data_IF_618085883583
#
_entry.id   IF_618085883583
#
_cell.length_a   1.000
_cell.length_b   1.000
_cell.length_c   1.000
_cell.angle_alpha   90.00
_cell.angle_beta   90.00
_cell.angle_gamma   90.00
#
_symmetry.space_group_name_H-M   'P 1'
#
loop_
_entity.id
_entity.type
_entity.pdbx_description
1 polymer ?
#
# COMPACT_ATOMS: atom_id res chain seq x y z
N UNK A 1 12.85 -14.15 2.60
CA UNK A 1 11.50 -14.87 3.70
C UNK A 1 10.33 -14.20 4.50
N UNK A 2 10.54 -12.74 4.71
CA UNK A 2 9.87 -11.19 5.31
C UNK A 2 8.55 -11.86 4.20
N UNK A 3 8.34 -12.20 2.56
CA UNK A 3 7.49 -11.89 2.01
C UNK A 3 7.00 -13.21 1.88
N UNK A 4 7.12 -14.40 2.60
CA UNK A 4 6.51 -15.10 3.47
C UNK A 4 5.31 -14.56 4.84
N UNK A 5 6.46 -14.46 5.42
CA UNK A 5 5.57 -14.00 6.57
C UNK A 5 4.27 -12.90 6.67
N UNK A 6 4.68 -11.77 5.74
CA UNK A 6 3.55 -10.89 5.34
C UNK A 6 2.40 -11.47 4.68
N UNK A 7 2.47 -12.31 3.55
CA UNK A 7 1.44 -13.31 2.95
C UNK A 7 0.88 -14.35 4.26
N UNK A 8 1.29 -14.84 4.77
CA UNK A 8 0.96 -15.42 5.88
C UNK A 8 0.10 -14.84 6.52
N UNK A 9 0.48 -13.38 7.15
CA UNK A 9 -0.38 -12.55 8.34
C UNK A 9 -1.76 -12.00 7.36
N UNK A 10 -1.46 -11.77 6.02
CA UNK A 10 -2.39 -11.26 5.26
C UNK A 10 -3.78 -12.40 5.05
N UNK A 11 -3.26 -13.63 4.96
CA UNK A 11 -4.22 -14.66 5.08
C UNK A 11 -4.81 -15.27 6.53
N UNK A 12 -3.97 -15.17 7.50
CA UNK A 12 -4.57 -14.92 8.25
C UNK A 12 -5.90 -14.48 8.79
N UNK A 13 -5.86 -12.87 8.77
CA UNK A 13 -6.23 -11.97 8.86
C UNK A 13 -8.16 -12.41 8.13
N UNK A 14 -7.72 -12.71 6.81
CA UNK A 14 -9.11 -13.24 5.75
C UNK A 14 -10.17 -14.91 6.50
N UNK A 15 -8.87 -15.31 7.49
CA UNK A 15 -9.41 -16.69 7.73
C UNK A 15 -9.89 -16.80 8.60
N UNK A 16 -9.49 -15.54 9.70
CA UNK A 16 -10.08 -15.59 10.84
C UNK A 16 -11.01 -14.73 10.96
N UNK A 17 -11.72 -13.70 9.85
CA UNK A 17 -12.95 -13.21 9.83
C UNK A 17 -13.98 -14.33 9.53
N UNK A 18 -15.51 -13.91 9.75
CA UNK A 18 -16.47 -14.99 9.26
C UNK A 18 -16.34 -14.69 8.38
N UNK A 19 -17.33 -15.80 7.80
CA UNK A 19 -18.05 -15.93 5.98
C UNK A 19 -18.73 -14.66 5.57
N UNK A 20 -17.83 -14.27 4.81
CA UNK A 20 -18.10 -12.68 4.41
C UNK A 20 -18.76 -13.01 2.89
N UNK A 21 -19.75 -12.31 2.17
CA UNK A 21 -19.83 -12.47 0.58
C UNK A 21 -18.95 -12.31 -0.54
N UNK A 22 -18.81 -10.90 0.11
CA UNK A 22 -17.38 -10.41 -0.67
C UNK A 22 -16.68 -9.97 0.36
N UNK A 23 -15.21 -10.88 0.65
CA UNK A 23 -14.49 -10.61 1.10
C UNK A 23 -13.09 -9.52 0.81
N UNK A 24 -12.97 -9.35 -0.26
CA UNK A 24 -12.39 -8.20 -1.07
C UNK A 24 -13.06 -7.05 -0.83
N UNK A 25 -14.16 -7.18 -0.35
CA UNK A 25 -15.02 -5.56 0.01
C UNK A 25 -15.14 -6.00 1.32
N UNK A 26 -14.94 -6.55 2.42
CA UNK A 26 -15.28 -7.05 3.47
C UNK A 26 -14.27 -6.40 4.78
N UNK A 27 -14.42 -7.11 5.60
CA UNK A 27 -13.75 -6.46 7.27
C UNK A 27 -12.16 -7.46 7.25
N UNK A 28 -11.32 -6.12 6.03
CA UNK A 28 -10.09 -6.58 6.02
C UNK A 28 -9.01 -5.62 6.80
N UNK A 29 -8.12 -5.83 6.72
CA UNK A 29 -6.61 -4.92 6.72
C UNK A 29 -6.61 -4.00 7.73
N UNK A 30 -6.56 -2.68 7.12
CA UNK A 30 -6.79 -1.41 8.46
C UNK A 30 -8.12 -1.43 9.05
N UNK A 31 -9.11 -1.96 8.73
CA UNK A 31 -10.25 -1.85 9.54
C UNK A 31 -10.66 -2.78 10.33
N UNK A 32 -9.42 -4.36 10.44
CA UNK A 32 -9.48 -4.62 11.06
C UNK A 32 -8.82 -4.19 12.32
N UNK A 33 -7.28 -3.69 12.25
CA UNK A 33 -6.54 -2.92 12.72
C UNK A 33 -6.94 -1.17 13.90
N UNK A 34 -7.88 -1.12 13.26
CA UNK A 34 -8.80 0.26 13.81
C UNK A 34 -9.73 -0.54 14.71
N UNK A 35 -10.87 -1.28 14.68
CA UNK A 35 -11.59 -2.10 15.45
C UNK A 35 -11.10 -2.76 16.97
N UNK A 36 -9.78 -3.82 16.51
CA UNK A 36 -8.94 -4.52 17.16
C UNK A 36 -7.27 -3.69 17.27
N UNK A 37 -7.66 -2.45 18.40
CA UNK A 37 -6.41 -2.15 18.22
C UNK A 37 -5.10 -2.43 18.82
N UNK A 38 -5.95 -3.77 20.05
CA UNK A 38 -4.73 -4.24 20.95
C UNK A 38 -3.77 -5.17 19.80
N UNK A 39 -4.33 -6.06 18.75
CA UNK A 39 -3.64 -6.66 17.55
C UNK A 39 -2.62 -5.87 16.82
N UNK A 40 -2.92 -4.48 16.52
CA UNK A 40 -2.31 -3.56 15.55
C UNK A 40 -1.42 -2.94 16.83
N UNK A 41 -1.47 -2.62 17.97
CA UNK A 41 -0.57 -2.12 19.17
C UNK A 41 1.16 -2.92 19.12
N UNK A 42 0.08 -4.12 19.33
CA UNK A 42 1.00 -5.37 19.69
C UNK A 42 2.37 -5.44 17.94
N UNK A 43 1.20 -5.15 17.15
CA UNK A 43 2.21 -5.19 15.72
C UNK A 43 2.99 -4.07 15.68
N UNK A 44 2.68 -2.55 15.90
CA UNK A 44 3.38 -1.57 16.31
C UNK A 44 4.34 -1.38 16.60
N UNK A 45 4.13 -2.05 17.97
CA UNK A 45 5.20 -2.19 19.08
C UNK A 45 6.54 -3.15 18.13
N UNK A 46 6.43 -3.64 17.65
CA UNK A 46 7.32 -4.61 17.58
C UNK A 46 7.87 -4.24 15.98
N UNK A 47 6.94 -3.18 15.66
CA UNK A 47 7.89 -2.30 14.49
C UNK A 47 8.56 -1.22 14.33
N UNK A 48 8.46 -0.21 15.57
CA UNK A 48 8.66 0.49 16.24
C UNK A 48 10.61 0.31 17.19
N UNK A 49 10.08 -0.85 17.88
CA UNK A 49 11.31 -1.30 18.00
C UNK A 49 12.16 -2.06 17.32
N UNK A 50 11.80 -2.51 16.27
CA UNK A 50 12.94 -3.05 15.34
C UNK A 50 13.37 -1.82 14.20
N UNK A 51 12.81 -0.80 14.47
CA UNK A 51 13.36 0.63 13.32
C UNK A 51 14.49 1.11 14.09
N UNK A 52 14.62 0.61 15.20
CA UNK A 52 15.90 1.28 16.03
C UNK A 52 16.89 0.67 15.52
N UNK A 53 17.11 -0.63 14.79
CA UNK A 53 18.10 -1.31 14.76
C UNK A 53 18.32 -1.41 12.79
N UNK A 54 17.21 -0.78 12.14
CA UNK A 54 17.55 -0.41 10.54
C UNK A 54 16.66 -0.07 10.18
N UNK A 55 17.25 0.54 8.71
CA UNK A 55 16.02 1.49 7.65
C UNK A 55 14.76 0.16 7.58
N UNK A 56 13.64 0.61 8.12
CA UNK A 56 12.33 0.29 8.20
C UNK A 56 11.20 1.80 7.77
N UNK A 57 10.22 0.99 7.22
CA UNK A 57 9.28 1.86 6.20
C UNK A 57 7.81 0.99 6.82
N UNK A 58 7.32 1.72 7.67
CA UNK A 58 5.44 1.19 7.26
C UNK A 58 4.60 1.59 6.66
N UNK A 59 3.66 1.15 5.90
CA UNK A 59 2.73 0.90 4.74
C UNK A 59 1.49 0.53 4.95
N UNK A 60 0.29 1.45 5.36
CA UNK A 60 -0.85 0.79 6.13
C UNK A 60 -1.81 0.79 4.91
N UNK A 61 -2.24 -0.84 4.27
CA UNK A 61 -3.24 -1.13 3.29
C UNK A 61 -4.82 -0.59 3.56
N UNK A 62 -5.50 -0.58 2.31
CA UNK A 62 -6.75 -0.60 2.48
C UNK A 62 -7.87 0.89 2.83
N UNK A 63 -6.54 1.90 2.44
CA UNK A 63 -7.33 3.35 3.32
C UNK A 63 -8.25 4.21 1.85
N UNK A 64 -9.23 4.44 2.84
CA UNK A 64 -10.22 4.99 2.08
C UNK A 64 -10.42 6.53 2.82
N UNK A 65 -9.90 7.07 3.85
CA UNK A 65 -10.26 8.31 4.23
C UNK A 65 -8.90 8.89 5.18
N UNK A 66 -9.56 10.17 5.22
CA UNK A 66 -8.04 10.85 6.24
C UNK A 66 -8.13 10.38 7.34
N UNK A 67 -9.64 10.44 8.04
CA UNK A 67 -9.79 10.16 9.48
C UNK A 67 -9.06 8.69 9.73
N UNK A 68 -9.18 7.85 9.19
CA UNK A 68 -8.42 6.42 9.28
C UNK A 68 -6.69 6.77 9.49
N UNK A 69 -6.39 7.64 8.38
CA UNK A 69 -4.47 7.71 8.49
C UNK A 69 -4.27 8.58 10.19
N UNK A 70 -5.67 9.79 10.58
CA UNK A 70 -5.45 10.21 11.57
C UNK A 70 -5.17 9.18 12.67
N UNK A 71 -6.59 8.17 12.57
CA UNK A 71 -6.68 7.15 13.88
C UNK A 71 -5.47 6.46 13.87
N UNK A 72 -4.99 5.67 13.14
CA UNK A 72 -3.85 5.39 13.05
C UNK A 72 -2.45 5.91 13.27
N UNK A 73 -2.39 7.12 13.07
CA UNK A 73 -0.98 7.85 13.70
C UNK A 73 -1.56 8.03 15.28
N UNK A 74 -2.96 8.29 15.88
CA UNK A 74 -2.89 8.04 17.13
C UNK A 74 -2.60 7.26 17.67
N UNK A 75 -3.12 5.85 17.32
CA UNK A 75 -2.40 4.46 17.71
C UNK A 75 -0.95 4.30 18.00
N UNK A 76 -0.25 5.02 16.69
CA UNK A 76 1.26 4.90 16.61
C UNK A 76 1.96 5.47 18.09
N UNK A 77 1.57 6.87 17.85
CA UNK A 77 1.98 8.01 19.65
C UNK A 77 1.14 7.16 20.47
N UNK A 78 0.66 6.35 20.63
CA UNK A 78 0.09 5.59 22.16
C UNK A 78 0.86 4.75 22.29
N UNK A 79 1.48 3.87 21.28
CA UNK A 79 2.10 2.83 21.53
C UNK A 79 3.85 3.28 21.61
N UNK A 80 4.27 4.56 21.17
CA UNK A 80 5.44 5.11 21.12
C UNK A 80 5.29 5.38 22.75
N UNK A 81 4.58 6.79 23.16
CA UNK A 81 4.24 6.64 24.71
C UNK A 81 4.56 5.64 25.70
N UNK A 82 3.70 4.48 25.78
CA UNK A 82 3.91 3.08 26.49
C UNK A 82 5.65 2.83 25.88
N UNK A 83 6.53 2.64 24.97
CA UNK A 83 7.62 1.86 24.78
C UNK A 83 8.30 3.08 25.45
N UNK A 84 8.18 4.28 25.57
CA UNK A 84 8.58 5.20 26.32
C UNK A 84 8.84 5.35 28.12
N UNK A 85 7.36 5.24 28.29
CA UNK A 85 7.48 4.85 29.89
C UNK A 85 7.91 3.93 30.24
N UNK A 86 7.95 2.41 29.28
CA UNK A 86 8.49 1.40 29.89
C UNK A 86 10.40 0.89 29.31
N UNK A 87 10.91 2.09 28.99
CA UNK A 87 12.24 2.32 28.62
C UNK A 87 13.17 1.40 27.67
N UNK A 88 11.78 1.23 27.07
CA UNK A 88 12.05 0.24 25.86
C UNK A 88 12.58 1.13 24.81
N UNK A 89 14.12 0.78 24.02
CA UNK A 89 14.34 1.60 22.51
C UNK A 89 13.95 1.60 21.79
N UNK A 90 13.27 2.30 21.18
CA UNK A 90 12.14 2.56 20.25
C UNK A 90 12.77 3.33 19.00
N UNK A 91 11.96 3.72 17.48
CA UNK A 91 12.35 4.45 16.55
C UNK A 91 10.70 4.83 15.64
N UNK A 92 10.42 6.24 15.53
CA UNK A 92 9.08 5.79 14.45
C UNK A 92 9.76 5.89 12.93
N UNK A 93 9.56 4.99 12.48
CA UNK A 93 9.95 4.78 11.07
C UNK A 93 9.25 5.55 9.92
N UNK A 94 9.57 6.31 8.82
CA UNK A 94 8.42 6.55 7.83
C UNK A 94 6.97 5.71 7.65
N UNK A 95 6.25 6.64 7.48
CA UNK A 95 4.83 6.03 7.43
C UNK A 95 3.91 6.42 6.17
N UNK A 96 3.36 5.59 5.35
CA UNK A 96 2.97 5.78 3.93
C UNK A 96 2.08 5.14 4.12
N UNK A 97 1.32 5.03 2.94
CA UNK A 97 0.15 4.22 2.71
C UNK A 97 -0.33 3.61 1.22
N UNK A 98 -1.36 2.51 1.15
CA UNK A 98 -1.28 1.87 0.04
C UNK A 98 -2.44 2.84 -0.57
N UNK A 99 -2.59 3.04 -1.65
CA UNK A 99 -3.46 3.95 -2.63
C UNK A 99 -4.08 2.69 -3.52
N UNK A 100 -5.10 2.13 -2.91
CA UNK A 100 -5.44 1.26 -3.80
C UNK A 100 -6.91 0.99 -4.00
N UNK A 101 -7.70 1.50 -3.32
CA UNK A 101 -8.93 1.97 -3.74
C UNK A 101 -9.03 3.52 -4.11
N UNK A 102 -10.40 3.70 -5.06
CA UNK A 102 -11.19 5.10 -5.67
C UNK A 102 -10.91 5.94 -5.19
N UNK A 103 -11.16 5.39 -3.76
CA UNK A 103 -11.57 6.85 -2.62
C UNK A 103 -10.12 7.18 -2.24
N UNK A 104 -9.30 6.67 -1.93
CA UNK A 104 -8.08 6.94 -1.78
C UNK A 104 -7.01 7.82 -3.05
N UNK A 105 -7.76 7.26 -3.91
CA UNK A 105 -6.84 8.25 -5.33
C UNK A 105 -7.65 9.48 -4.97
N UNK A 106 -8.62 9.43 -4.69
CA UNK A 106 -9.58 10.90 -4.97
C UNK A 106 -8.97 11.80 -4.20
N UNK A 107 -9.16 11.20 -2.75
CA UNK A 107 -8.19 11.77 -1.93
C UNK A 107 -6.71 11.91 -1.24
N UNK A 108 -5.67 12.00 -2.69
CA UNK A 108 -4.32 11.84 -2.39
C UNK A 108 -3.97 12.78 -2.42
N UNK A 109 -4.25 14.33 -2.34
CA UNK A 109 -3.56 15.48 -1.93
C UNK A 109 -3.58 15.49 -0.84
N UNK A 110 -5.04 15.51 -0.25
CA UNK A 110 -5.17 15.62 1.59
C UNK A 110 -4.22 14.30 2.47
N UNK A 111 -4.15 13.21 1.82
CA UNK A 111 -3.83 12.29 2.14
C UNK A 111 -2.19 12.26 2.36
N UNK A 112 -1.37 12.93 1.14
CA UNK A 112 -0.09 13.40 0.84
C UNK A 112 0.16 14.13 2.87
N UNK A 113 -0.33 15.10 3.00
CA UNK A 113 -0.22 15.66 4.05
C UNK A 113 0.46 15.33 5.06
N UNK A 114 -0.28 13.81 5.03
CA UNK A 114 -0.46 13.24 6.73
C UNK A 114 0.73 12.19 6.39
N UNK A 115 1.16 11.63 5.54
CA UNK A 115 2.18 10.52 4.85
C UNK A 115 3.47 11.12 4.80
N UNK A 116 4.73 10.11 4.89
CA UNK A 116 5.83 10.14 4.13
C UNK A 116 5.71 9.75 2.69
N UNK A 117 4.73 8.82 2.33
CA UNK A 117 5.14 8.19 0.55
C UNK A 117 3.77 7.43 0.23
N UNK A 118 3.93 7.25 -0.77
CA UNK A 118 2.12 6.19 -1.35
C UNK A 118 3.31 4.75 -2.09
N UNK A 119 2.47 3.73 -1.88
CA UNK A 119 2.60 2.95 -2.48
C UNK A 119 1.11 2.16 -3.37
N UNK A 120 1.51 2.49 -4.88
CA UNK A 120 -0.02 1.95 -5.05
C UNK A 120 0.03 0.87 -5.69
N UNK A 121 -1.14 0.12 -5.38
CA UNK A 121 -1.78 -1.63 -5.08
C UNK A 121 -1.98 -1.48 -6.43
N UNK A 122 -1.72 -1.72 -7.45
CA UNK A 122 -2.49 -1.99 -8.58
C UNK A 122 -3.58 -3.01 -8.77
N UNK A 123 -3.51 -3.85 -8.39
CA UNK A 123 -4.18 -5.01 -8.23
C UNK A 123 -5.34 -5.03 -7.81
N UNK A 124 -5.56 -4.65 -6.22
CA UNK A 124 -6.71 -4.48 -5.72
C UNK A 124 -7.36 -2.90 -6.63
N UNK A 125 -6.22 -1.76 -6.47
CA UNK A 125 -6.96 -0.49 -7.43
C UNK A 125 -7.72 -1.02 -8.91
N UNK A 126 -6.73 -1.41 -9.49
CA UNK A 126 -8.07 -2.10 -10.66
C UNK A 126 -9.57 -3.22 -10.60
N UNK A 127 -9.48 -3.90 -9.51
CA UNK A 127 -10.37 -4.56 -9.11
C UNK A 127 -11.73 -3.92 -8.44
N UNK A 128 -11.24 -2.48 -7.90
CA UNK A 128 -12.11 -1.75 -7.41
C UNK A 128 -12.61 -0.89 -8.61
N UNK A 129 -11.71 -0.07 -8.93
CA UNK A 129 -11.86 0.58 -10.13
C UNK A 129 -12.87 -0.15 -11.29
N UNK A 130 -12.59 -1.51 -11.58
CA UNK A 130 -13.75 -1.69 -12.46
C UNK A 130 -14.91 -2.75 -11.93
N UNK A 131 -14.90 -2.67 -10.78
CA UNK A 131 -15.96 -3.88 -9.91
C UNK A 131 -15.62 -5.16 -10.18
N UNK A 132 -14.56 -5.80 -10.58
CA UNK A 132 -14.17 -6.98 -11.06
C UNK A 132 -13.49 -7.93 -10.36
N UNK A 133 -14.20 -8.94 -9.38
CA UNK A 133 -13.36 -10.27 -8.47
C UNK A 133 -11.91 -10.66 -9.56
N UNK A 134 -10.80 -10.43 -9.34
CA UNK A 134 -10.06 -10.40 -9.94
C UNK A 134 -9.47 -11.84 -9.76
N UNK A 135 -10.28 -12.72 -8.63
CA UNK A 135 -10.11 -14.27 -8.44
C UNK A 135 -11.35 -15.09 -9.13
N UNK A 136 -12.04 -14.47 -9.74
CA UNK A 136 -12.92 -14.77 -10.22
C UNK A 136 -12.89 -14.95 -12.28
N UNK A 137 -12.04 -16.71 -12.55
CA UNK A 137 -12.06 -16.66 -14.02
C UNK A 137 -12.76 -16.58 -14.85
N UNK A 138 -14.03 -16.25 -14.36
CA UNK A 138 -15.10 -15.75 -15.12
C UNK A 138 -15.66 -14.56 -16.05
N UNK A 139 -14.50 -13.58 -15.27
CA UNK A 139 -14.37 -12.52 -15.45
C UNK A 139 -13.12 -12.06 -16.12
N UNK A 140 -12.01 -12.68 -16.37
CA UNK A 140 -10.37 -12.91 -16.74
C UNK A 140 -10.91 -11.93 -18.21
N UNK A 141 -11.81 -12.13 -19.17
CA UNK A 141 -12.07 -11.30 -20.20
C UNK A 141 -12.44 -10.08 -20.25
N UNK A 142 -13.15 -9.53 -18.97
CA UNK A 142 -13.51 -7.93 -18.65
C UNK A 142 -12.00 -7.53 -18.01
N UNK A 143 -11.44 -7.95 -16.93
CA UNK A 143 -9.90 -7.58 -16.19
C UNK A 143 -9.15 -7.07 -17.19
N UNK A 144 -9.12 -5.62 -17.30
CA UNK A 144 -7.44 -5.32 -18.05
C UNK A 144 -7.36 -4.06 -17.28
N UNK A 145 -5.96 -4.74 -16.59
CA UNK A 145 -5.28 -3.85 -16.11
C UNK A 145 -4.64 -2.81 -16.48
N UNK A 146 -4.73 -2.32 -18.27
CA UNK A 146 -4.16 -1.31 -18.72
C UNK A 146 -5.62 -0.76 -18.98
N UNK A 147 -6.23 -0.51 -18.38
CA UNK A 147 -7.76 0.08 -18.26
C UNK A 147 -7.68 1.49 -18.10
N UNK A 148 -7.20 2.72 -19.10
CA UNK A 148 -7.44 4.07 -19.03
C UNK A 148 -7.64 4.86 -17.56
N UNK A 149 -9.02 4.13 -17.35
CA UNK A 149 -9.36 5.13 -16.09
C UNK A 149 -8.08 4.73 -14.61
N UNK A 150 -7.69 3.14 -14.73
CA UNK A 150 -6.65 2.80 -13.79
C UNK A 150 -5.14 3.68 -13.87
N UNK A 151 -5.08 3.77 -15.05
CA UNK A 151 -3.55 4.65 -15.65
C UNK A 151 -3.93 6.31 -15.06
N UNK A 152 -4.73 6.56 -15.41
CA UNK A 152 -5.30 7.87 -14.67
C UNK A 152 -5.46 7.93 -13.28
N UNK A 153 -5.55 7.29 -12.41
CA UNK A 153 -6.07 7.49 -10.67
C UNK A 153 -4.79 7.11 -10.74
N UNK A 154 -3.17 6.35 -10.95
CA UNK A 154 -2.09 6.57 -11.19
C UNK A 154 -1.35 7.76 -11.15
N UNK A 155 -2.07 8.68 -12.44
CA UNK A 155 -1.22 9.58 -12.91
C UNK A 155 -1.87 10.87 -11.46
N UNK A 156 -2.73 10.76 -10.98
CA UNK A 156 -3.35 11.26 -10.26
C UNK A 156 -2.46 11.36 -8.24
N UNK A 157 -2.79 10.10 -8.07
CA UNK A 157 -1.86 9.84 -7.05
C UNK A 157 -0.88 10.33 -6.80
N UNK A 158 -0.13 9.96 -8.30
CA UNK A 158 1.81 10.71 -8.35
C UNK A 158 1.57 12.26 -8.44
N UNK A 159 0.63 12.86 -8.83
CA UNK A 159 0.27 14.32 -8.93
C UNK A 159 -0.02 14.87 -7.32
N UNK A 160 -1.09 14.00 -6.62
CA UNK A 160 -1.13 14.45 -5.40
C UNK A 160 0.13 14.03 -4.56
N UNK A 161 0.44 13.12 -4.76
CA UNK A 161 1.80 13.32 -3.44
C UNK A 161 2.99 14.17 -3.20
N UNK A 162 3.58 14.65 -5.30
CA UNK A 162 4.22 15.09 -5.64
C UNK A 162 4.27 16.58 -5.61
N UNK A 163 2.74 17.21 -5.12
CA UNK A 163 2.41 18.55 -5.02
C UNK A 163 3.02 19.14 -3.10
N UNK A 164 2.79 17.76 -2.25
CA UNK A 164 4.03 17.67 -1.15
C UNK A 164 5.00 16.72 -1.06
N UNK A 165 5.72 16.95 -2.10
CA UNK A 165 6.90 16.33 -2.06
C UNK A 165 7.01 15.29 -1.23
N UNK A 166 6.04 14.28 -1.56
CA UNK A 166 5.78 12.83 -0.91
C UNK A 166 6.57 12.13 -2.46
N UNK A 167 7.30 11.04 -2.25
CA UNK A 167 7.74 9.55 -3.41
C UNK A 167 6.44 8.98 -3.17
N UNK A 168 6.52 8.01 -4.54
CA UNK A 168 5.50 7.24 -5.30
C UNK A 168 5.73 5.93 -5.56
N UNK A 169 5.62 4.91 -4.86
CA UNK A 169 5.75 3.38 -5.84
C UNK A 169 4.70 2.88 -6.19
N UNK A 170 4.72 2.12 -7.35
CA UNK A 170 4.66 1.08 -7.80
C UNK A 170 4.53 -0.69 -7.19
N UNK A 171 3.25 -1.12 -6.50
CA UNK A 171 3.85 -2.20 -5.99
C UNK A 171 2.32 -2.91 -6.63
N UNK A 172 2.81 -4.79 -7.23
CA UNK A 172 1.75 -5.13 -8.06
C UNK A 172 2.19 -5.53 -9.23
N UNK A 173 1.57 -6.05 -9.76
CA UNK A 173 1.86 -6.34 -11.73
C UNK A 173 1.93 -5.86 -12.14
N UNK A 174 1.44 -4.68 -12.22
CA UNK A 174 1.66 -3.32 -13.44
C UNK A 174 2.95 -2.96 -13.22
N UNK A 175 3.82 -2.87 -11.33
CA UNK A 175 4.82 -2.30 -11.81
C UNK A 175 5.94 -3.44 -12.76
N UNK A 176 5.76 -4.58 -13.08
CA UNK A 176 6.49 -5.40 -13.95
C UNK A 176 6.31 -5.42 -15.39
N UNK A 177 5.14 -4.84 -15.54
CA UNK A 177 5.06 -4.72 -17.04
C UNK A 177 5.94 -3.93 -17.82
N UNK A 178 6.54 -4.49 -18.45
CA UNK A 178 7.50 -3.47 -19.61
C UNK A 178 7.27 -2.86 -20.21
N UNK A 179 6.05 -2.81 -21.09
CA UNK A 179 5.18 -2.11 -21.76
C UNK A 179 4.25 -0.76 -21.19
N UNK A 180 4.48 -0.62 -19.81
CA UNK A 180 4.15 0.32 -19.66
C UNK A 180 5.12 1.51 -18.52
N UNK A 181 6.20 0.83 -18.54
CA UNK A 181 7.33 1.27 -17.95
C UNK A 181 7.61 2.85 -17.66
N UNK A 182 7.70 3.42 -19.00
CA UNK A 182 7.91 4.33 -20.35
C UNK A 182 6.97 4.80 -19.97
N UNK A 183 5.57 4.77 -19.81
CA UNK A 183 4.19 5.87 -19.37
C UNK A 183 4.61 5.92 -17.78
N UNK A 184 4.80 5.60 -16.68
CA UNK A 184 5.17 5.20 -15.60
C UNK A 184 6.11 6.23 -15.22
N UNK A 185 7.11 5.88 -16.19
CA UNK A 185 8.72 7.32 -15.98
C UNK A 185 7.82 8.37 -16.24
N UNK A 186 7.17 8.88 -17.00
CA UNK A 186 6.65 10.00 -17.93
C UNK A 186 5.47 10.41 -17.01
N UNK A 187 4.92 9.93 -16.13
CA UNK A 187 3.70 10.16 -15.15
C UNK A 187 4.37 10.70 -13.58
N UNK A 188 6.31 10.57 -13.32
CA UNK A 188 6.95 10.90 -12.50
C UNK A 188 6.94 9.45 -11.48
N UNK A 189 6.85 8.53 -11.74
CA UNK A 189 7.19 7.85 -10.74
C UNK A 189 8.58 7.10 -10.15
N UNK A 190 8.60 7.28 -8.91
CA UNK A 190 9.75 7.40 -8.16
C UNK A 190 9.88 5.68 -7.81
N UNK A 191 9.24 4.75 -7.74
CA UNK A 191 9.59 3.31 -7.51
C UNK A 191 8.93 2.11 -7.96
N UNK A 192 9.05 1.52 -8.66
CA UNK A 192 9.12 0.17 -8.87
C UNK A 192 8.76 -0.90 -8.49
N UNK A 193 8.35 -1.81 -7.50
CA UNK A 193 8.46 -2.73 -6.69
C UNK A 193 8.16 -3.96 -7.14
N UNK A 194 9.09 -4.64 -8.01
CA UNK A 194 8.88 -5.86 -8.48
C UNK A 194 9.27 -7.23 -8.13
N UNK A 195 9.15 -8.32 -8.13
CA UNK A 195 10.07 -9.65 -8.01
C UNK A 195 11.19 -9.93 -8.68
N UNK A 196 12.24 -9.75 -7.69
CA UNK A 196 13.51 -10.45 -7.75
C UNK A 196 13.43 -10.41 -9.79
N UNK A 197 13.27 -11.95 -10.35
CA UNK A 197 12.86 -12.28 -11.34
C UNK A 197 12.62 -10.97 -12.81
N UNK A 198 12.29 -9.99 -12.24
CA UNK A 198 11.85 -9.11 -12.93
C UNK A 198 12.68 -7.91 -13.00
N UNK A 199 13.44 -7.58 -11.93
CA UNK A 199 14.36 -6.42 -11.87
C UNK A 199 15.00 -5.80 -12.82
N UNK A 200 16.11 -7.18 -13.61
CA UNK A 200 17.06 -7.28 -14.60
C UNK A 200 16.40 -6.23 -16.04
N UNK A 201 14.83 -6.94 -16.27
CA UNK A 201 14.16 -6.70 -17.31
C UNK A 201 13.46 -5.06 -17.38
N UNK A 202 12.92 -4.72 -16.28
CA UNK A 202 12.44 -3.32 -15.94
C UNK A 202 13.65 -2.58 -16.08
N UNK A 203 14.65 -2.86 -15.72
CA UNK A 203 15.62 -1.92 -15.57
C UNK A 203 16.45 -1.94 -17.03
N UNK A 204 16.52 -2.96 -17.71
CA UNK A 204 16.76 -3.00 -19.14
C UNK A 204 15.85 -1.70 -20.08
N UNK A 205 14.61 -2.09 -19.88
CA UNK A 205 14.07 -1.61 -20.60
C UNK A 205 13.89 0.53 -20.30
N UNK A 206 14.06 0.93 -18.91
CA UNK A 206 14.54 1.77 -17.81
C UNK A 206 15.60 2.94 -19.26
N UNK A 207 16.64 1.75 -18.85
CA UNK A 207 17.94 2.20 -19.94
C UNK A 207 18.47 2.13 -21.20
N UNK A 208 17.11 1.84 -21.81
CA UNK A 208 16.58 1.88 -23.18
C UNK A 208 15.92 3.17 -23.34
N UNK A 209 15.56 4.01 -22.79
CA UNK A 209 14.77 5.14 -22.66
C UNK A 209 16.01 6.35 -22.78
N UNK A 210 16.99 6.45 -22.45
CA UNK A 210 17.79 7.36 -22.10
C UNK A 210 18.30 7.53 -24.04
#
# INVERSE_FOLDING_TARGET
DLHKAIRRQRQMCIRDSGKEDNPALGYRAIRICLEQPDIFKTQLRALLRAAKYGNLSIMYPMIISVEEVVSIKKIVAEVAEELENENIPYEIPEQGIMIETPAAVMLSEELAELVDFFSIGTNDLTQYTLAIDRQNNRLDRFYNPHHEAVLRMIEMTIQGAHKHGKWVGICGELGADTTLTERFIKMGIDELSVSPSMVLGVRSRICEME
#
